data_IF_824497128669
#
_entry.id   IF_824497128669
#
_cell.length_a   1.000
_cell.length_b   1.000
_cell.length_c   1.000
_cell.angle_alpha   90.00
_cell.angle_beta   90.00
_cell.angle_gamma   90.00
#
_symmetry.space_group_name_H-M   'P 1'
#
loop_
_entity.id
_entity.type
_entity.pdbx_description
1 polymer ?
#
# COMPACT_ATOMS: atom_id res chain seq x y z
N UNK A 1 -9.84 -22.43 -1.37
CA UNK A 1 -8.17 -21.39 -2.07
C UNK A 1 -7.15 -21.24 -0.66
N UNK A 2 -5.54 -21.88 -1.08
CA UNK A 2 -4.63 -21.76 -0.30
C UNK A 2 -4.09 -20.70 0.36
N UNK A 3 -4.40 -20.32 1.76
CA UNK A 3 -4.04 -19.00 2.34
C UNK A 3 -2.54 -18.90 2.16
N UNK A 4 -1.59 -19.67 1.92
CA UNK A 4 -0.15 -19.25 1.32
C UNK A 4 -0.07 -18.14 0.10
N UNK A 5 -0.72 -18.78 -1.15
CA UNK A 5 -1.01 -18.06 -2.44
C UNK A 5 -1.50 -16.89 -2.00
N UNK A 6 -2.36 -16.40 -1.17
CA UNK A 6 -3.11 -15.43 -0.91
C UNK A 6 -2.37 -14.65 -0.57
N UNK A 7 -1.39 -14.55 0.71
CA UNK A 7 -0.30 -13.94 1.00
C UNK A 7 0.73 -13.30 0.36
N UNK A 8 1.20 -14.35 -0.44
CA UNK A 8 1.82 -14.27 -1.92
C UNK A 8 1.92 -13.09 -3.26
N UNK A 9 0.26 -13.39 -3.27
CA UNK A 9 -0.28 -12.54 -3.86
C UNK A 9 -0.58 -11.37 -3.36
N UNK A 10 -0.81 -10.93 -2.29
CA UNK A 10 -1.03 -9.90 -1.56
C UNK A 10 0.41 -8.85 -1.73
N UNK A 11 1.67 -9.83 -1.45
CA UNK A 11 2.69 -8.98 -1.00
C UNK A 11 3.24 -8.67 -2.74
N UNK A 12 3.08 -9.15 -3.38
CA UNK A 12 2.77 -8.59 -4.85
C UNK A 12 2.61 -7.59 -5.29
N UNK A 13 1.21 -7.89 -4.85
CA UNK A 13 0.20 -6.68 -5.40
C UNK A 13 0.96 -5.42 -4.46
N UNK A 14 1.05 -5.41 -3.04
CA UNK A 14 1.71 -4.02 -2.70
C UNK A 14 3.19 -3.49 -2.71
N UNK A 15 3.65 -4.45 -3.10
CA UNK A 15 4.97 -4.00 -3.61
C UNK A 15 4.50 -3.67 -5.07
N UNK A 16 3.71 -3.98 -6.15
CA UNK A 16 4.02 -2.99 -6.97
C UNK A 16 3.39 -1.28 -6.94
N UNK A 17 1.95 -1.25 -5.96
CA UNK A 17 1.67 -0.32 -5.43
C UNK A 17 2.78 0.60 -4.78
N UNK A 18 3.69 0.26 -4.13
CA UNK A 18 4.47 1.18 -3.43
C UNK A 18 5.58 1.32 -4.27
N UNK A 19 6.05 0.36 -5.69
CA UNK A 19 6.87 0.97 -6.79
C UNK A 19 6.46 2.11 -7.12
N UNK A 20 5.01 2.05 -7.88
CA UNK A 20 4.35 3.01 -8.48
C UNK A 20 3.66 4.57 -7.69
N UNK A 21 4.05 4.52 -6.32
CA UNK A 21 3.80 5.38 -5.52
C UNK A 21 5.58 6.33 -5.26
N UNK A 22 6.69 5.10 -5.64
CA UNK A 22 7.84 5.57 -5.21
C UNK A 22 8.20 5.73 -3.98
N UNK A 23 7.85 4.81 -3.11
CA UNK A 23 7.74 4.10 -1.89
C UNK A 23 8.67 3.04 -1.47
N UNK A 24 9.73 2.95 -0.81
CA UNK A 24 10.32 1.51 -0.89
C UNK A 24 9.53 0.09 0.39
N UNK A 25 9.36 -0.53 -0.38
CA UNK A 25 8.16 -1.55 0.30
C UNK A 25 9.17 -1.48 1.83
N UNK A 26 10.22 -1.91 1.81
CA UNK A 26 10.87 -2.28 3.21
C UNK A 26 10.31 -0.97 4.32
N UNK A 27 10.38 0.13 3.64
CA UNK A 27 10.21 1.87 4.52
C UNK A 27 8.46 1.80 4.86
N UNK A 28 7.71 1.19 3.82
CA UNK A 28 6.18 1.19 4.10
C UNK A 28 5.94 -0.03 5.10
N UNK A 29 6.71 -1.26 5.15
CA UNK A 29 6.34 -2.15 6.18
C UNK A 29 6.71 -2.07 7.33
N UNK A 30 7.79 -1.13 7.45
CA UNK A 30 8.59 -0.70 8.54
C UNK A 30 7.82 0.29 9.45
N UNK A 31 7.31 0.96 8.73
CA UNK A 31 6.12 2.42 9.02
C UNK A 31 4.60 1.66 9.07
N UNK A 32 4.39 0.49 9.13
CA UNK A 32 3.16 0.00 9.32
C UNK A 32 3.35 -0.71 10.91
N UNK A 33 4.60 -1.29 11.10
CA UNK A 33 5.07 -2.01 12.10
C UNK A 33 4.90 -1.01 13.41
N UNK A 34 5.47 -0.56 13.02
CA UNK A 34 5.95 0.71 14.33
C UNK A 34 5.21 1.90 14.27
N UNK A 35 4.28 2.39 12.91
CA UNK A 35 3.43 3.56 13.47
C UNK A 35 1.71 2.94 12.79
N UNK A 36 1.90 2.50 13.91
CA UNK A 36 -0.03 1.61 13.39
C UNK A 36 -1.17 2.66 12.75
N UNK A 37 -0.75 3.95 12.78
CA UNK A 37 -2.13 4.95 12.24
C UNK A 37 -1.82 4.78 11.17
N UNK A 38 -1.90 6.29 10.13
CA UNK A 38 -2.31 5.81 8.86
C UNK A 38 -1.32 5.13 7.98
N UNK A 39 -0.39 4.67 8.40
CA UNK A 39 0.11 3.17 7.39
C UNK A 39 -0.23 1.93 7.48
N UNK A 40 -0.81 1.58 8.28
CA UNK A 40 -1.46 0.38 8.59
C UNK A 40 -2.70 0.76 8.13
N UNK A 41 -3.84 1.67 7.75
CA UNK A 41 -5.12 2.23 7.50
C UNK A 41 -4.69 1.93 5.84
N UNK A 42 -3.68 2.82 5.33
CA UNK A 42 -3.61 2.20 4.08
C UNK A 42 -2.96 0.57 3.87
N UNK A 43 -2.68 0.33 4.50
CA UNK A 43 -1.85 -1.00 4.00
C UNK A 43 -3.28 -1.78 4.08
N UNK A 44 -4.23 -2.23 5.05
CA UNK A 44 -5.34 -2.57 5.07
C UNK A 44 -6.40 -2.06 3.99
N UNK A 45 -6.46 -0.60 3.44
CA UNK A 45 -7.13 -0.80 2.67
C UNK A 45 -6.54 -1.15 0.78
N UNK A 46 -5.19 -0.71 0.89
CA UNK A 46 -4.60 -1.64 -0.73
C UNK A 46 -4.88 -3.34 -0.22
N UNK A 47 -5.12 -3.67 0.54
CA UNK A 47 -5.65 -5.25 0.85
C UNK A 47 -6.87 -5.63 0.18
N UNK A 48 -7.67 -4.52 0.85
CA UNK A 48 -9.27 -4.72 0.81
C UNK A 48 -9.35 -4.14 -0.87
N UNK A 49 -8.52 -3.66 -1.55
CA UNK A 49 -8.44 -3.48 -3.09
C UNK A 49 -7.94 -5.01 -3.46
N UNK A 50 -7.24 -5.31 -3.41
CA UNK A 50 -6.99 -6.50 -4.35
C UNK A 50 -7.70 -7.63 -3.83
N UNK A 51 -8.36 -7.60 -2.99
CA UNK A 51 -9.87 -8.56 -2.46
C UNK A 51 -10.80 -8.09 -3.54
N UNK A 52 -11.22 -7.34 -4.01
CA UNK A 52 -12.21 -6.24 -4.63
C UNK A 52 -11.62 -6.64 -6.25
N UNK A 53 -10.77 -7.11 -6.65
CA UNK A 53 -9.97 -7.29 -7.83
C UNK A 53 -9.06 -5.76 -8.23
N UNK A 54 -9.19 -4.94 -7.56
CA UNK A 54 -8.30 -3.51 -8.45
C UNK A 54 -7.65 -4.07 -8.63
N UNK A 55 -6.80 -3.04 -9.87
CA UNK A 55 -5.28 -3.13 -10.28
C UNK A 55 -4.19 -2.48 -9.46
N UNK A 56 -3.01 -2.91 -9.18
CA UNK A 56 -1.86 -1.68 -8.61
C UNK A 56 -2.12 -0.66 -9.22
N UNK A 57 -2.40 -0.28 -10.38
CA UNK A 57 -2.43 1.02 -11.12
C UNK A 57 -3.75 1.97 -10.79
N UNK A 58 -4.25 1.19 -10.56
CA UNK A 58 -6.21 1.77 -9.99
C UNK A 58 -5.67 2.47 -8.74
N UNK A 59 -5.51 1.25 -7.72
CA UNK A 59 -5.20 2.18 -6.31
C UNK A 59 -4.30 3.14 -6.40
N UNK A 60 -2.74 2.92 -6.94
CA UNK A 60 -1.34 4.07 -7.18
C UNK A 60 -2.34 5.25 -7.42
N UNK A 61 -3.10 5.24 -8.45
CA UNK A 61 -3.45 6.70 -9.45
C UNK A 61 -4.59 6.89 -7.91
N UNK A 62 -5.46 6.62 -7.25
CA UNK A 62 -6.01 6.69 -6.17
C UNK A 62 -5.83 7.46 -5.07
N UNK A 63 -4.13 6.61 -4.99
CA UNK A 63 -3.90 7.25 -3.79
C UNK A 63 -3.09 8.92 -3.81
N UNK A 64 -2.32 8.58 -5.43
CA UNK A 64 -1.71 10.06 -5.60
C UNK A 64 -2.67 11.20 -5.98
N UNK A 65 -4.29 10.74 -6.50
CA UNK A 65 -5.64 11.63 -6.21
C UNK A 65 -5.78 12.28 -4.95
N UNK A 66 -5.69 11.86 -3.98
CA UNK A 66 -5.76 11.67 -2.55
C UNK A 66 -4.75 12.80 -2.20
N UNK A 67 -5.67 14.26 -2.07
CA UNK A 67 -5.11 15.30 -1.85
C UNK A 67 -4.16 15.11 -0.10
N UNK A 68 -3.99 13.76 0.43
CA UNK A 68 -3.44 13.76 1.80
C UNK A 68 -1.97 13.65 1.35
N UNK A 69 -1.51 13.13 0.67
CA UNK A 69 0.15 13.06 0.28
C UNK A 69 1.06 13.87 -0.16
N UNK A 70 0.50 15.36 -0.44
CA UNK A 70 1.13 16.04 -1.33
C UNK A 70 1.83 17.41 0.13
N UNK A 71 0.85 17.65 0.90
CA UNK A 71 1.16 18.48 1.75
C UNK A 71 1.80 18.28 3.33
N UNK A 72 2.18 17.07 3.18
CA UNK A 72 2.72 16.54 4.81
C UNK A 72 3.21 15.41 4.83
N UNK A 73 4.26 15.12 4.05
CA UNK A 73 5.34 14.21 4.24
C UNK A 73 6.38 14.46 4.17
N UNK A 74 7.32 15.94 5.05
CA UNK A 74 8.72 15.96 5.45
C UNK A 74 8.99 14.97 6.39
N UNK A 75 9.75 14.39 5.60
CA UNK A 75 10.63 13.35 6.55
C UNK A 75 11.72 14.53 6.51
N UNK A 76 12.10 15.71 7.41
CA UNK A 76 13.20 16.01 7.65
C UNK A 76 13.68 14.94 9.04
#
# INVERSE_FOLDING_TARGET
>A
MNTINNVKSFFLFERKVCDLLRIEQCHFATYVNQNRGYALLLRNWIKESHQKGDTANEVAQTIKRSKLLVDNINFL
#
